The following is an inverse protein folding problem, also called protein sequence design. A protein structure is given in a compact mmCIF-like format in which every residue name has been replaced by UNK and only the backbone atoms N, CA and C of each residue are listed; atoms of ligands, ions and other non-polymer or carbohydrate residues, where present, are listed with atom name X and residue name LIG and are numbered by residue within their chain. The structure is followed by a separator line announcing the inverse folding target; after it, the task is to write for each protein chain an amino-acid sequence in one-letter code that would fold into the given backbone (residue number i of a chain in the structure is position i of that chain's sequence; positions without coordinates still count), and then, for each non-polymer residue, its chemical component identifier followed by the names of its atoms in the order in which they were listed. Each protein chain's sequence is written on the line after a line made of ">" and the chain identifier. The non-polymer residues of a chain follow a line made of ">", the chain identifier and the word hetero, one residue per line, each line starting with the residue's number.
data_IF_391044392746
#
_entry.id   IF_391044392746
#
_cell.length_a   1.000
_cell.length_b   1.000
_cell.length_c   1.000
_cell.angle_alpha   90.00
_cell.angle_beta   90.00
_cell.angle_gamma   90.00
#
_symmetry.space_group_name_H-M   'P 1'
#
loop_
_entity.id
_entity.type
_entity.pdbx_description
1 polymer ?
#
# COMPACT_ATOMS: atom_id res chain seq x y z
N UNK A 1 -5.22 -6.52 13.83
CA UNK A 1 -7.36 -6.23 13.52
C UNK A 1 -8.38 -6.71 14.17
N UNK A 2 -7.78 -8.31 14.07
CA UNK A 2 -9.55 -9.49 15.28
C UNK A 2 -9.77 -8.68 15.90
N UNK A 3 -8.73 -7.86 17.09
CA UNK A 3 -8.94 -7.64 18.49
C UNK A 3 -9.92 -6.23 18.12
N UNK A 4 -9.96 -5.29 17.22
CA UNK A 4 -10.69 -4.03 17.38
C UNK A 4 -11.96 -4.42 16.44
N UNK A 5 -11.98 -5.11 15.34
CA UNK A 5 -13.53 -5.63 14.88
C UNK A 5 -14.16 -6.28 15.89
N UNK A 6 -13.71 -7.43 16.78
CA UNK A 6 -14.58 -8.20 18.01
C UNK A 6 -14.95 -6.41 19.19
N UNK A 7 -14.23 -5.62 18.84
CA UNK A 7 -14.61 -4.53 19.97
C UNK A 7 -15.36 -3.59 19.48
N UNK A 8 -15.64 -3.66 18.15
CA UNK A 8 -16.89 -2.98 17.41
C UNK A 8 -18.18 -4.26 17.36
N UNK A 9 -18.22 -5.26 17.43
CA UNK A 9 -19.60 -6.17 17.29
C UNK A 9 -19.80 -5.64 18.93
N UNK A 10 -19.07 -5.10 20.00
CA UNK A 10 -20.13 -5.39 21.42
C UNK A 10 -20.46 -4.29 21.53
N UNK A 11 -20.30 -3.02 20.87
CA UNK A 11 -20.87 -1.84 20.78
C UNK A 11 -22.56 -2.02 19.53
N UNK A 12 -22.72 -3.20 18.88
CA UNK A 12 -23.82 -3.53 18.13
C UNK A 12 -24.25 -4.31 18.99
N UNK A 13 -23.75 -4.98 19.72
CA UNK A 13 -24.85 -6.26 20.42
C UNK A 13 -25.36 -5.76 21.59
N UNK A 14 -25.07 -4.31 22.02
CA UNK A 14 -25.33 -3.55 23.30
C UNK A 14 -26.90 -3.02 22.88
N UNK A 15 -27.19 -2.85 21.58
CA UNK A 15 -28.73 -2.48 21.03
C UNK A 15 -29.17 -3.29 20.37
N UNK A 16 -30.69 -3.57 20.62
CA UNK A 16 -31.58 -3.74 19.55
C UNK A 16 -31.72 -4.07 18.31
N UNK A 17 -31.46 -2.91 17.56
CA UNK A 17 -31.24 -2.53 16.63
C UNK A 17 -30.55 -1.34 16.23
N UNK A 18 -29.36 -1.32 15.03
CA UNK A 18 -28.92 -0.29 14.50
C UNK A 18 -29.70 0.11 13.74
N UNK A 19 -29.79 1.48 13.74
CA UNK A 19 -30.19 2.06 12.09
C UNK A 19 -29.61 3.11 11.62
N UNK A 20 -29.48 3.27 9.90
CA UNK A 20 -29.33 4.56 9.05
C UNK A 20 -30.23 5.65 9.75
N UNK A 21 -29.72 6.91 9.04
CA UNK A 21 -29.79 8.25 9.00
C UNK A 21 -31.39 8.23 8.79
N UNK A 22 -31.88 7.09 7.69
CA UNK A 22 -33.28 7.14 6.83
C UNK A 22 -33.95 6.19 7.57
N UNK A 23 -33.22 5.77 8.31
CA UNK A 23 -34.19 5.08 9.44
C UNK A 23 -34.56 3.03 9.00
N UNK A 24 -33.62 3.16 7.76
CA UNK A 24 -33.28 1.35 7.26
C UNK A 24 -32.51 0.60 8.96
N UNK A 25 -32.95 -0.67 8.73
CA UNK A 25 -32.12 -1.05 9.89
C UNK A 25 -30.58 -1.51 9.16
N UNK A 26 -29.97 -1.37 9.76
CA UNK A 26 -28.21 -1.99 9.37
C UNK A 26 -28.31 -3.06 9.92
N UNK A 27 -27.25 -4.05 8.79
CA UNK A 27 -27.20 -5.47 9.53
C UNK A 27 -26.03 -5.54 10.09
N UNK A 28 -25.19 -6.92 10.86
CA UNK A 28 -24.52 -7.15 11.74
C UNK A 28 -23.29 -6.94 10.09
N UNK A 29 -23.20 -7.29 9.28
CA UNK A 29 -22.69 -7.59 8.07
C UNK A 29 -21.83 -6.19 7.45
N UNK A 30 -23.00 -5.48 7.07
CA UNK A 30 -22.59 -3.91 6.45
C UNK A 30 -22.18 -2.97 8.18
N UNK A 31 -22.62 -3.29 9.12
CA UNK A 31 -22.00 -2.94 10.65
C UNK A 31 -20.50 -2.73 11.01
N UNK A 32 -19.91 -4.56 10.30
CA UNK A 32 -18.91 -5.05 10.63
C UNK A 32 -17.88 -4.35 9.63
N UNK A 33 -18.22 -4.53 8.29
CA UNK A 33 -17.27 -3.99 7.23
C UNK A 33 -16.95 -2.31 7.49
N UNK A 34 -17.87 -1.51 8.30
CA UNK A 34 -17.54 -0.32 7.91
C UNK A 34 -16.68 -0.27 9.56
N UNK A 35 -16.73 -0.92 10.66
CA UNK A 35 -16.16 -0.71 11.80
C UNK A 35 -14.65 -1.34 10.75
N UNK A 36 -14.68 -2.15 9.85
CA UNK A 36 -13.42 -2.64 9.46
C UNK A 36 -12.61 -1.56 8.51
N UNK A 37 -13.38 -0.82 7.72
CA UNK A 37 -12.92 0.55 7.14
C UNK A 37 -12.31 1.33 7.79
N UNK A 38 -13.16 1.75 8.89
CA UNK A 38 -12.74 3.08 9.87
C UNK A 38 -11.49 2.24 10.36
N UNK A 39 -11.27 1.05 10.94
CA UNK A 39 -9.92 0.82 11.69
C UNK A 39 -8.98 0.73 10.66
N UNK A 40 -8.70 0.17 9.54
CA UNK A 40 -7.68 0.25 8.29
C UNK A 40 -7.41 1.64 8.27
N UNK A 41 -8.91 2.90 7.95
CA UNK A 41 -8.32 4.16 7.70
C UNK A 41 -6.98 4.44 8.70
N UNK A 42 -7.62 4.26 10.02
CA UNK A 42 -6.71 4.89 11.41
C UNK A 42 -5.40 4.52 11.12
N UNK A 43 -5.04 2.84 10.83
CA UNK A 43 -4.17 2.31 10.70
C UNK A 43 -3.13 2.96 9.58
N UNK A 44 -3.99 3.07 8.58
CA UNK A 44 -2.92 3.55 7.56
C UNK A 44 -2.92 5.35 8.12
N UNK A 45 -3.19 5.86 8.52
CA UNK A 45 -3.20 7.03 8.70
C UNK A 45 -1.42 7.33 9.94
N UNK A 46 -2.30 6.30 10.86
CA UNK A 46 -1.13 6.43 11.65
C UNK A 46 0.28 5.96 10.69
N UNK A 47 0.14 4.75 10.35
CA UNK A 47 1.44 4.24 9.24
C UNK A 47 2.48 5.42 8.59
N UNK A 48 1.22 5.95 7.72
CA UNK A 48 1.65 7.20 6.51
C UNK A 48 1.77 8.34 7.55
N UNK A 49 1.45 8.65 8.79
CA UNK A 49 1.91 9.82 9.81
C UNK A 49 1.04 11.16 9.05
N UNK A 50 -0.35 11.24 8.26
CA UNK A 50 -0.86 11.30 8.22
C UNK A 50 -2.55 11.55 8.38
N UNK A 51 -3.23 12.69 8.38
CA UNK A 51 -4.55 12.54 8.38
C UNK A 51 -5.20 11.64 7.30
N UNK A 52 -6.65 11.45 7.92
CA UNK A 52 -7.87 10.99 6.66
C UNK A 52 -7.32 11.54 5.06
N UNK A 53 -7.32 12.47 5.01
CA UNK A 53 -7.21 13.20 3.73
C UNK A 53 -6.42 12.84 2.91
N UNK A 54 -5.18 12.45 3.87
CA UNK A 54 -3.79 12.08 3.34
C UNK A 54 -3.70 11.10 2.89
N UNK A 55 -4.74 10.16 3.51
CA UNK A 55 -4.94 8.48 3.32
C UNK A 55 -5.52 8.68 1.98
N UNK A 56 -6.69 9.30 1.91
CA UNK A 56 -7.69 9.51 0.59
C UNK A 56 -7.38 9.93 -1.01
N UNK A 57 -5.76 10.65 -0.31
CA UNK A 57 -4.69 10.51 -1.72
C UNK A 57 -4.34 9.52 -1.95
N UNK A 58 -3.94 8.80 -1.70
CA UNK A 58 -2.78 7.65 -2.18
C UNK A 58 -3.97 6.95 -3.11
N UNK A 59 -3.44 6.00 -3.74
CA UNK A 59 -4.92 4.60 -4.61
C UNK A 59 -5.00 3.63 -3.83
N UNK A 60 -5.64 3.06 -3.83
CA UNK A 60 -6.07 1.99 -2.79
C UNK A 60 -5.21 0.45 -2.67
N UNK A 61 -4.94 0.13 -4.12
CA UNK A 61 -3.91 -0.48 -4.06
C UNK A 61 -2.73 -0.52 -3.58
N UNK A 62 -2.34 0.99 -3.70
CA UNK A 62 -0.83 1.14 -2.33
C UNK A 62 -1.49 1.35 -1.08
N UNK A 63 -2.71 1.79 -0.99
CA UNK A 63 -2.88 1.45 0.75
C UNK A 63 -2.94 -0.16 1.29
N UNK A 64 -3.10 -0.64 0.17
CA UNK A 64 -3.12 -2.35 0.81
C UNK A 64 -1.87 -2.82 0.53
N UNK A 65 -0.94 -2.53 -0.04
CA UNK A 65 0.55 -2.79 -0.30
C UNK A 65 1.14 -2.20 1.25
N UNK A 66 0.88 -0.88 1.49
CA UNK A 66 1.59 -0.54 2.68
C UNK A 66 1.17 -0.96 3.84
N UNK A 67 -0.13 -1.36 3.91
CA UNK A 67 -0.90 -2.54 5.44
C UNK A 67 -0.87 -3.46 5.34
N UNK A 68 -0.45 -4.34 4.42
CA UNK A 68 -0.16 -5.49 4.25
C UNK A 68 1.37 -5.59 4.66
N UNK A 69 2.22 -5.08 4.10
CA UNK A 69 3.96 -4.44 4.39
C UNK A 69 3.92 -4.46 5.99
N UNK A 70 2.75 -3.85 6.60
CA UNK A 70 2.91 -3.83 7.95
C UNK A 70 2.45 -4.51 8.68
N UNK A 71 1.43 -5.34 8.63
CA UNK A 71 0.78 -6.57 8.79
C UNK A 71 1.51 -8.00 8.83
N UNK A 72 2.09 -7.85 8.14
CA UNK A 72 2.76 -9.48 7.50
C UNK A 72 3.96 -9.16 7.08
N UNK A 73 4.38 -8.33 6.45
CA UNK A 73 6.05 -7.96 6.29
C UNK A 73 6.22 -8.73 4.89
N UNK A 74 7.17 -9.61 4.95
CA UNK A 74 7.44 -10.62 3.87
C UNK A 74 6.78 -11.83 3.53
N UNK A 75 6.22 -12.37 5.03
CA UNK A 75 5.83 -13.49 5.14
C UNK A 75 4.69 -13.68 3.70
N UNK A 76 4.49 -14.80 3.01
CA UNK A 76 3.39 -15.80 3.13
C UNK A 76 2.68 -15.63 3.36
N UNK A 77 1.25 -15.43 3.19
CA UNK A 77 -0.48 -15.68 4.24
C UNK A 77 -1.28 -16.52 3.24
N UNK A 78 -1.96 -16.53 4.28
CA UNK A 78 -3.37 -17.37 4.05
C UNK A 78 -4.30 -16.27 3.44
N UNK A 79 -4.64 -16.77 1.77
CA UNK A 79 -5.65 -16.13 0.93
C UNK A 79 -6.65 -15.62 1.16
N UNK A 80 -7.49 -16.07 2.42
CA UNK A 80 -8.51 -16.10 3.04
C UNK A 80 -8.34 -14.28 3.97
N UNK A 81 -7.12 -14.84 4.71
CA UNK A 81 -6.68 -13.35 5.55
C UNK A 81 -6.53 -12.45 4.48
N UNK A 82 -5.94 -12.45 3.61
CA UNK A 82 -5.35 -11.08 2.85
C UNK A 82 -6.52 -10.99 2.12
N UNK A 83 -6.96 -11.73 1.88
CA UNK A 83 -8.55 -11.21 1.02
C UNK A 83 -9.41 -10.15 1.98
N UNK A 84 -9.74 -10.31 3.17
CA UNK A 84 -10.16 -9.97 4.38
C UNK A 84 -9.41 -8.26 4.29
N UNK A 85 -8.22 -8.56 4.27
CA UNK A 85 -7.58 -7.12 4.18
C UNK A 85 -7.56 -6.04 2.89
N UNK A 86 -8.02 -6.80 1.75
CA UNK A 86 -8.12 -6.23 0.54
C UNK A 86 -9.59 -6.19 0.32
N UNK A 87 -10.57 -6.78 0.78
CA UNK A 87 -12.12 -6.09 0.70
C UNK A 87 -12.15 -4.99 1.96
N UNK A 88 -11.27 -5.11 3.13
CA UNK A 88 -11.46 -3.65 3.92
C UNK A 88 -11.28 -2.47 2.85
N UNK A 89 -10.21 -2.84 1.81
CA UNK A 89 -9.70 -1.57 1.25
C UNK A 89 -10.82 -1.38 -0.18
N UNK A 90 -11.44 -2.15 -0.10
CA UNK A 90 -12.08 -1.99 -1.22
C UNK A 90 -11.45 -1.82 -2.36
N UNK A 91 -10.43 -3.36 -2.83
CA UNK A 91 -9.88 -4.14 -3.73
C UNK A 91 -9.84 -5.35 -3.55
N UNK A 92 -9.96 -5.49 -4.93
CA UNK A 92 -9.92 -7.34 -5.07
C UNK A 92 -8.73 -7.56 -5.31
N UNK A 93 -8.45 -8.99 -4.63
CA UNK A 93 -7.18 -9.79 -4.12
C UNK A 93 -6.68 -10.43 -5.51
N UNK A 94 -8.05 -11.52 -5.82
CA UNK A 94 -8.00 -11.88 -7.05
C UNK A 94 -9.21 -11.59 -7.76
N UNK A 95 -9.38 -12.00 -9.44
CA UNK A 95 -10.16 -12.39 -10.38
C UNK A 95 -9.89 -10.83 -11.45
N UNK A 96 -10.42 -10.56 -12.14
CA UNK A 96 -10.65 -9.48 -13.49
C UNK A 96 -10.35 -7.80 -12.87
N UNK A 97 -8.91 -7.52 -13.17
CA UNK A 97 -8.37 -6.12 -12.18
C UNK A 97 -7.53 -6.64 -10.83
N UNK A 98 -8.30 -7.56 -10.08
CA UNK A 98 -7.72 -8.08 -8.97
C UNK A 98 -6.46 -7.82 -8.79
N UNK A 99 -5.62 -7.88 -7.45
CA UNK A 99 -4.07 -7.29 -7.54
C UNK A 99 -3.27 -8.64 -7.69
N UNK A 100 -3.40 -9.90 -8.23
CA UNK A 100 -3.00 -11.37 -8.53
C UNK A 100 -2.71 -10.96 -10.52
N UNK A 101 -3.61 -9.90 -11.18
CA UNK A 101 -3.12 -10.37 -12.28
C UNK A 101 -2.25 -9.20 -12.87
N UNK A 102 -1.99 -10.03 -14.36
CA UNK A 102 -0.80 -9.14 -14.88
C UNK A 102 -1.73 -8.16 -15.66
N UNK A 103 -1.12 -6.72 -16.25
CA UNK A 103 0.31 -6.48 -16.71
C UNK A 103 1.06 -6.72 -14.88
N UNK A 104 0.58 -6.04 -13.88
CA UNK A 104 1.72 -5.71 -12.66
C UNK A 104 0.97 -6.16 -11.48
N UNK A 105 1.08 -7.45 -11.05
CA UNK A 105 0.49 -7.91 -10.13
C UNK A 105 1.10 -7.21 -9.04
N UNK A 106 0.47 -7.11 -7.75
CA UNK A 106 1.39 -6.68 -6.23
C UNK A 106 1.35 -8.34 -5.72
N UNK A 107 0.42 -9.42 -5.89
CA UNK A 107 0.59 -10.40 -5.08
C UNK A 107 0.95 -11.45 -6.44
N UNK A 108 1.24 -12.59 -5.64
CA UNK A 108 1.55 -13.80 -6.30
C UNK A 108 0.83 -14.50 -5.30
N UNK A 109 -0.19 -14.98 -5.89
CA UNK A 109 -0.85 -16.20 -5.40
C UNK A 109 -0.96 -17.48 -5.92
N UNK A 110 -0.41 -18.43 -4.97
CA UNK A 110 -0.10 -19.74 -4.90
C UNK A 110 -1.24 -20.69 -4.31
N UNK A 111 -1.94 -21.69 -4.61
CA UNK A 111 -3.32 -22.37 -3.96
C UNK A 111 -4.05 -21.40 -3.04
N UNK A 112 -3.90 -21.61 -1.62
CA UNK A 112 -4.00 -20.73 -0.99
C UNK A 112 -3.50 -19.99 -0.12
N UNK A 113 -1.88 -19.91 -0.40
CA UNK A 113 -1.49 -19.10 -0.23
C UNK A 113 -0.95 -17.50 -0.83
N UNK A 114 -1.14 -16.01 -0.53
CA UNK A 114 -0.96 -15.17 -1.27
C UNK A 114 0.84 -14.74 -0.41
N UNK A 115 1.15 -14.49 -1.49
CA UNK A 115 2.90 -13.73 -0.69
C UNK A 115 2.83 -12.02 -1.17
N UNK A 116 3.01 -11.06 -1.05
CA UNK A 116 3.76 -10.01 -1.69
C UNK A 116 4.70 -9.66 -2.75
N UNK A 117 4.56 -9.37 -3.64
CA UNK A 117 5.31 -8.81 -4.96
C UNK A 117 6.33 -7.55 -4.90
N UNK A 118 7.71 -7.79 -3.88
CA UNK A 118 8.38 -6.34 -4.36
C UNK A 118 8.97 -5.73 -5.03
N UNK A 119 9.77 -4.47 -5.08
CA UNK A 119 10.39 -4.08 -6.28
C UNK A 119 11.35 -4.91 -6.96
N UNK A 120 11.97 -6.08 -6.32
CA UNK A 120 12.70 -6.69 -7.18
C UNK A 120 12.18 -7.40 -8.17
N UNK A 121 10.77 -8.03 -7.82
CA UNK A 121 9.92 -9.45 -8.18
C UNK A 121 9.06 -8.17 -9.99
N UNK A 122 9.30 -6.78 -9.42
CA UNK A 122 8.32 -6.27 -10.42
C UNK A 122 9.06 -5.28 -11.07
N UNK A 123 9.92 -4.38 -10.84
CA UNK A 123 10.53 -3.13 -11.05
C UNK A 123 11.11 -3.74 -12.10
N UNK A 124 11.27 -4.95 -12.89
CA UNK A 124 12.20 -4.96 -14.21
C UNK A 124 11.36 -4.53 -15.44
N UNK A 125 9.83 -4.43 -15.15
CA UNK A 125 9.04 -4.55 -16.17
C UNK A 125 9.09 -2.71 -16.51
N UNK A 126 9.58 -2.54 -17.74
CA UNK A 126 9.49 -1.30 -18.34
C UNK A 126 8.47 -0.45 -18.63
N UNK A 127 7.35 -1.00 -17.92
CA UNK A 127 5.41 -0.56 -18.56
C UNK A 127 5.34 -0.82 -16.77
N UNK A 128 6.00 -0.48 -16.04
CA UNK A 128 5.72 -0.35 -14.52
C UNK A 128 5.56 0.96 -13.81
N UNK A 129 4.31 1.16 -13.47
CA UNK A 129 4.22 2.91 -12.71
C UNK A 129 4.48 3.86 -14.39
N UNK A 130 4.02 3.68 -15.51
CA UNK A 130 3.53 4.46 -16.47
C UNK A 130 2.09 4.32 -16.21
N UNK A 131 1.84 5.90 -17.04
CA UNK A 131 0.35 5.32 -16.97
C UNK A 131 -0.10 5.02 -18.24
N UNK A 132 -1.91 4.44 -17.65
CA UNK A 132 -2.48 3.30 -18.94
C UNK A 132 -3.52 3.83 -18.97
N UNK A 133 -4.02 4.54 -20.56
CA UNK A 133 -5.57 4.38 -20.78
C UNK A 133 -5.51 5.76 -20.41
N UNK A 134 -4.82 6.96 -20.17
CA UNK A 134 -5.13 7.84 -19.47
C UNK A 134 -5.40 7.60 -17.94
N UNK A 135 -5.40 7.05 -17.43
CA UNK A 135 -5.35 6.92 -15.99
C UNK A 135 -3.71 7.13 -15.09
N UNK A 136 -3.81 7.71 -14.23
CA UNK A 136 -2.66 7.86 -13.42
C UNK A 136 -1.89 6.70 -12.84
N UNK A 137 -0.86 6.52 -12.98
CA UNK A 137 -0.07 5.07 -12.28
C UNK A 137 -0.49 4.98 -10.77
N UNK A 138 -0.60 4.07 -10.26
CA UNK A 138 -0.69 3.22 -8.75
C UNK A 138 0.86 3.81 -8.23
N UNK A 139 0.83 4.45 -7.34
CA UNK A 139 1.87 4.85 -6.48
C UNK A 139 3.15 3.79 -6.21
N UNK A 140 2.52 2.65 -5.84
CA UNK A 140 3.37 1.56 -5.24
C UNK A 140 4.03 1.17 -6.64
N UNK A 141 3.37 0.95 -7.65
CA UNK A 141 3.98 0.60 -9.21
C UNK A 141 5.00 1.82 -9.78
N UNK A 142 4.96 2.63 -9.48
CA UNK A 142 6.10 3.69 -9.56
C UNK A 142 7.19 3.59 -8.55
N UNK A 143 6.70 3.75 -7.28
CA UNK A 143 8.12 3.24 -6.78
C UNK A 143 8.78 2.32 -6.44
N UNK A 144 8.30 1.27 -7.22
CA UNK A 144 8.87 -0.20 -7.21
C UNK A 144 9.84 -0.40 -8.58
N UNK A 145 9.09 0.50 -9.69
CA UNK A 145 10.44 0.79 -10.68
C UNK A 145 11.28 1.74 -10.55
N UNK A 146 11.23 2.45 -9.41
CA UNK A 146 12.05 3.58 -8.96
C UNK A 146 13.04 3.13 -8.58
N UNK A 147 12.28 2.19 -7.63
CA UNK A 147 13.79 1.96 -6.86
C UNK A 147 14.81 0.46 -7.37
N UNK A 148 14.38 -0.32 -8.42
CA UNK A 148 14.88 -0.96 -9.51
C UNK A 148 16.10 0.16 -10.38
N UNK A 149 15.27 0.94 -10.74
CA UNK A 149 16.20 1.86 -12.09
C UNK A 149 17.05 2.22 -11.44
N UNK A 150 17.15 2.92 -9.72
CA UNK A 150 18.29 3.17 -9.35
C UNK A 150 19.49 2.33 -8.87
N UNK A 151 18.99 1.29 -8.76
CA UNK A 151 19.90 0.38 -8.64
C UNK A 151 20.48 -0.63 -9.69
N UNK A 152 20.00 -0.97 -10.93
CA UNK A 152 20.06 -1.11 -11.99
C UNK A 152 20.27 -0.25 -13.07
N UNK A 153 19.25 0.32 -13.34
CA UNK A 153 19.75 1.28 -14.69
C UNK A 153 19.66 3.08 -14.06
N UNK A 154 20.40 4.03 -13.62
CA UNK A 154 20.39 5.24 -12.92
C UNK A 154 19.96 6.09 -13.63
N UNK A 155 20.93 5.69 -15.41
CA UNK A 155 20.51 6.90 -15.95
C UNK A 155 18.92 6.84 -16.53
N UNK A 156 18.18 6.14 -16.61
CA UNK A 156 16.85 5.93 -17.14
C UNK A 156 16.07 6.69 -16.15
N UNK A 157 16.70 7.20 -14.99
CA UNK A 157 15.27 7.54 -13.61
C UNK A 157 15.02 8.54 -14.29
N UNK A 158 15.66 9.48 -14.76
CA UNK A 158 14.92 11.16 -15.35
C UNK A 158 13.98 10.78 -16.19
N UNK A 159 14.13 9.73 -17.44
CA UNK A 159 12.90 9.48 -18.44
C UNK A 159 11.67 9.17 -17.74
N UNK A 160 11.96 8.12 -17.14
CA UNK A 160 10.64 7.69 -16.26
C UNK A 160 9.85 8.11 -15.21
N UNK A 161 11.12 9.71 -14.85
CA UNK A 161 9.99 10.22 -13.75
C UNK A 161 9.19 11.21 -14.12
N UNK A 162 9.62 11.89 -15.27
CA UNK A 162 9.49 12.14 -16.49
C UNK A 162 8.15 11.89 -17.19
N UNK A 163 7.71 10.72 -17.47
CA UNK A 163 7.06 9.94 -18.36
C UNK A 163 5.87 9.64 -17.62
N UNK A 164 6.12 9.37 -15.84
CA UNK A 164 5.45 8.75 -14.69
C UNK A 164 4.64 10.15 -13.76
N UNK A 165 5.42 10.99 -14.05
CA UNK A 165 4.75 12.01 -13.51
C UNK A 165 3.93 11.90 -12.09
N UNK A 166 4.58 11.60 -11.32
CA UNK A 166 3.82 10.97 -9.79
C UNK A 166 3.74 12.36 -8.74
N UNK A 167 2.86 12.48 -8.00
CA UNK A 167 2.90 13.06 -7.11
C UNK A 167 4.16 13.04 -6.08
N UNK A 168 5.08 13.42 -6.51
CA UNK A 168 6.44 13.48 -5.52
C UNK A 168 6.11 13.68 -3.73
N UNK A 169 4.96 14.65 -3.39
CA UNK A 169 4.58 14.27 -1.63
C UNK A 169 4.22 13.10 -1.28
N UNK A 170 3.25 12.45 -2.03
CA UNK A 170 2.51 11.15 -1.54
C UNK A 170 3.54 10.26 -2.10
N UNK A 171 4.23 10.26 -3.44
CA UNK A 171 5.23 9.36 -3.15
C UNK A 171 6.41 8.97 -2.46
N UNK A 172 6.89 10.32 -1.79
CA UNK A 172 7.73 10.08 -0.41
C UNK A 172 7.28 9.68 0.50
N UNK A 173 5.70 10.28 0.97
CA UNK A 173 4.88 8.99 1.81
C UNK A 173 4.76 7.96 1.59
N UNK A 174 4.55 7.30 1.19
CA UNK A 174 4.55 5.88 0.80
C UNK A 174 6.02 5.46 0.87
N UNK A 175 7.03 6.08 0.67
CA UNK A 175 8.48 5.36 0.62
C UNK A 175 8.31 5.43 2.15
N UNK A 176 8.48 6.65 2.73
CA UNK A 176 8.41 6.69 4.07
C UNK A 176 8.11 5.33 5.13
N UNK A 177 6.70 5.25 5.05
CA UNK A 177 5.63 4.29 5.29
C UNK A 177 5.80 2.84 5.16
N UNK A 178 6.58 2.55 4.07
CA UNK A 178 7.05 1.38 3.83
C UNK A 178 8.79 1.37 4.22
N UNK A 179 9.46 2.18 4.38
CA UNK A 179 11.02 1.82 5.11
C UNK A 179 10.18 1.90 6.86
N UNK A 180 9.20 2.48 7.48
CA UNK A 180 9.09 2.13 8.66
C UNK A 180 8.79 -0.09 8.69
N UNK A 181 9.01 0.09 10.35
CA UNK A 181 8.63 -1.05 11.22
C UNK A 181 7.51 -1.62 10.94
N UNK A 182 7.43 -2.95 10.73
CA UNK A 182 5.88 -4.31 10.83
C UNK A 182 5.34 -4.26 11.91
N UNK A 183 4.15 -4.05 12.10
CA UNK A 183 3.38 -4.33 13.41
C UNK A 183 4.07 -5.89 14.03
N UNK A 184 3.95 -6.89 13.25
CA UNK A 184 4.35 -8.05 14.16
C UNK A 184 5.75 -8.47 14.57
N UNK A 185 6.45 -7.48 14.33
CA UNK A 185 7.99 -6.74 15.13
C UNK A 185 7.34 -6.01 16.03
N UNK A 186 6.36 -4.90 16.28
CA UNK A 186 6.45 -3.96 17.17
C UNK A 186 5.59 -4.47 18.51
N UNK A 187 4.76 -5.86 18.12
CA UNK A 187 4.29 -6.52 19.03
C UNK A 187 4.98 -7.71 19.74
N UNK A 188 6.15 -7.94 19.85
CA UNK A 188 7.32 -8.21 20.51
C UNK A 188 7.77 -9.94 20.20
N UNK A 189 7.05 -10.31 18.98
CA UNK A 189 7.87 -11.62 18.32
C UNK A 189 9.49 -11.26 17.56
N UNK A 190 10.14 -11.25 18.36
CA UNK A 190 11.75 -11.79 18.15
C UNK A 190 12.43 -10.32 18.77
N UNK A 191 13.49 -10.98 19.65
CA UNK A 191 14.25 -10.83 20.52
C UNK A 191 15.96 -10.33 19.41
N UNK A 192 15.96 -9.04 18.60
CA UNK A 192 16.99 -8.74 18.19
C UNK A 192 16.66 -7.64 17.12
N UNK A 193 17.78 -6.79 16.92
CA UNK A 193 17.86 -5.64 16.27
C UNK A 193 17.04 -6.84 14.68
N UNK A 194 16.07 -6.54 14.21
CA UNK A 194 15.18 -6.92 12.83
C UNK A 194 16.41 -6.53 11.71
N UNK A 195 16.90 -7.25 10.69
CA UNK A 195 17.52 -7.08 9.59
C UNK A 195 16.51 -6.56 9.13
N UNK A 196 17.10 -5.41 8.00
CA UNK A 196 15.81 -4.45 6.88
C UNK A 196 15.90 -5.58 5.70
N UNK A 197 14.52 -5.58 5.73
CA UNK A 197 14.61 -6.30 4.22
C UNK A 197 14.68 -5.32 3.14
N UNK A 198 15.05 -6.33 2.09
CA UNK A 198 16.22 -5.71 0.73
C UNK A 198 15.69 -4.27 0.16
N UNK A 199 13.66 -4.13 -0.02
CA UNK A 199 13.03 -3.44 -0.42
C UNK A 199 12.93 -2.31 0.71
N UNK A 200 12.92 -2.27 2.37
CA UNK A 200 13.46 -1.59 2.84
C UNK A 200 15.04 -0.76 3.42
N UNK A 201 16.03 -1.71 2.61
CA UNK A 201 17.19 -1.01 2.48
C UNK A 201 17.31 -0.20 0.90
N UNK A 202 16.77 -0.34 0.07
CA UNK A 202 16.46 0.33 -0.47
C UNK A 202 15.69 1.72 -0.75
N UNK A 203 14.59 1.48 0.14
CA UNK A 203 14.08 2.45 0.88
C UNK A 203 14.71 3.74 1.61
N UNK A 204 15.46 3.30 2.21
CA UNK A 204 16.51 4.04 3.09
C UNK A 204 17.55 4.83 2.12
N UNK A 205 17.89 4.41 1.26
CA UNK A 205 19.03 4.11 0.25
C UNK A 205 18.15 5.56 -0.44
N UNK A 206 16.79 5.61 -0.93
CA UNK A 206 16.45 6.27 -1.58
C UNK A 206 15.93 7.78 -0.97
N UNK A 207 15.31 7.27 0.21
CA UNK A 207 15.19 8.83 0.86
C UNK A 207 16.27 9.69 1.48
N UNK A 208 17.60 8.82 1.91
CA UNK A 208 18.53 9.47 1.59
C UNK A 208 18.71 10.70 0.45
N UNK A 209 18.58 10.27 -0.55
CA UNK A 209 19.06 10.84 -1.51
C UNK A 209 17.82 11.51 -2.86
N UNK A 210 16.58 11.79 -1.87
CA UNK A 210 15.47 11.90 -2.18
C UNK A 210 15.79 13.07 -3.24
N UNK A 211 16.14 14.15 -2.71
CA UNK A 211 16.06 15.54 -3.75
C UNK A 211 16.65 15.60 -4.69
N UNK A 212 17.86 14.70 -5.15
CA UNK A 212 18.45 14.77 -6.11
C UNK A 212 18.27 14.13 -7.21
N UNK A 213 17.63 12.55 -6.77
CA UNK A 213 16.76 11.67 -7.75
C UNK A 213 15.65 11.93 -8.05
N UNK A 214 14.74 12.38 -6.91
CA UNK A 214 12.75 12.63 -7.53
C UNK A 214 12.44 14.17 -7.19
N UNK A 215 13.05 15.39 -7.08
CA UNK A 215 12.80 16.80 -6.24
C UNK A 215 13.49 17.49 -7.50
N UNK A 216 14.82 17.25 -7.65
CA UNK A 216 15.39 17.93 -8.87
C UNK A 216 14.82 17.65 -10.06
N UNK A 217 14.96 15.98 -10.74
CA UNK A 217 14.21 15.64 -11.73
C UNK A 217 13.00 15.92 -11.82
N UNK A 218 11.82 15.84 -11.23
CA UNK A 218 10.41 16.70 -11.28
C UNK A 218 10.55 18.20 -11.77
N UNK A 219 11.52 18.93 -10.61
CA UNK A 219 11.51 20.22 -11.17
C UNK A 219 11.83 20.61 -12.36
N UNK A 220 13.17 20.43 -12.44
CA UNK A 220 14.17 20.36 -13.96
C UNK A 220 12.88 20.19 -15.25
N UNK A 221 11.94 19.48 -15.41
CA UNK A 221 11.31 19.02 -16.41
C UNK A 221 10.10 19.55 -16.60
N UNK A 222 9.54 19.69 -15.31
CA UNK A 222 7.83 20.56 -15.17
C UNK A 222 8.23 21.99 -15.48
N UNK A 223 9.43 22.45 -15.93
CA UNK A 223 9.52 24.13 -16.51
C UNK A 223 9.94 24.37 -18.13
N UNK A 224 9.42 23.79 -18.86
CA UNK A 224 9.47 23.97 -20.44
C UNK A 224 8.14 24.34 -20.74
N UNK A 225 8.35 25.53 -21.15
CA UNK A 225 6.82 25.91 -22.05
C UNK A 225 6.21 25.30 -23.10
#
# INVERSE_FOLDING_TARGET
>A
MIAAVGAGLRAYTEYARVELPNGDELDEEAFLDEVQREVLEVVLAQVMRVDRAGVGAVDRPTRFYVLARYEYGEAAVDFGEANILAKGLGVELDGPGGLSERPAPLVRKVKDTVALLDYTARGADEALGLPRDGAPPRLIDVLHRLLWLVEHTPAKVGEFLAAAQPDGGQLRLVAQALAGQPLGRAAGRGDGPAERTREQQALDRLLASWRPVVEETLFTRGGRP
#
